data_IF_796009133191
#
_entry.id   IF_796009133191
#
_cell.length_a   1.000
_cell.length_b   1.000
_cell.length_c   1.000
_cell.angle_alpha   90.00
_cell.angle_beta   90.00
_cell.angle_gamma   90.00
#
_symmetry.space_group_name_H-M   'P 1'
#
loop_
_entity.id
_entity.type
_entity.pdbx_description
1 polymer ?
#
# COMPACT_ATOMS: atom_id res chain seq x y z
N UNK A 1 -18.43 -25.73 -23.49
CA UNK A 1 -17.29 -25.46 -22.85
C UNK A 1 -16.17 -25.29 -23.37
N UNK A 2 -16.02 -23.60 -23.85
CA UNK A 2 -14.81 -23.67 -25.63
C UNK A 2 -13.66 -23.84 -25.00
N UNK A 3 -13.21 -24.13 -25.92
CA UNK A 3 -11.44 -24.30 -26.21
C UNK A 3 -11.21 -22.62 -26.54
N UNK A 4 -11.48 -21.57 -26.44
CA UNK A 4 -11.34 -20.63 -26.49
C UNK A 4 -11.33 -19.95 -24.58
N UNK A 5 -12.40 -20.59 -23.79
CA UNK A 5 -12.09 -20.00 -22.49
C UNK A 5 -10.85 -20.58 -21.83
N UNK A 6 -10.53 -22.32 -22.13
CA UNK A 6 -9.42 -22.61 -21.92
C UNK A 6 -8.07 -21.49 -22.31
N UNK A 7 -8.13 -21.01 -23.40
CA UNK A 7 -6.90 -20.32 -24.08
C UNK A 7 -6.76 -19.25 -23.20
N UNK A 8 -8.31 -18.43 -22.71
CA UNK A 8 -8.60 -17.55 -22.00
C UNK A 8 -7.78 -17.56 -20.52
N UNK A 9 -7.87 -18.27 -20.35
CA UNK A 9 -7.37 -19.20 -18.79
C UNK A 9 -5.92 -19.17 -18.60
N UNK A 10 -5.32 -20.16 -19.92
CA UNK A 10 -3.47 -20.20 -19.84
C UNK A 10 -3.29 -18.59 -20.23
N UNK A 11 -3.67 -17.77 -20.77
CA UNK A 11 -3.38 -16.41 -20.71
C UNK A 11 -3.58 -15.67 -19.33
N UNK A 12 -4.12 -16.00 -18.35
CA UNK A 12 -4.39 -15.21 -17.25
C UNK A 12 -3.65 -16.11 -16.19
N UNK A 13 -2.76 -16.88 -16.24
CA UNK A 13 -1.93 -18.08 -15.59
C UNK A 13 -0.76 -17.61 -16.23
N UNK A 14 -0.64 -17.31 -17.01
CA UNK A 14 0.59 -17.18 -17.53
C UNK A 14 1.30 -15.12 -17.92
N UNK A 15 0.43 -14.44 -17.39
CA UNK A 15 0.21 -12.98 -17.32
C UNK A 15 0.75 -12.75 -15.73
N UNK A 16 1.17 -14.02 -15.25
CA UNK A 16 1.98 -13.48 -13.75
C UNK A 16 3.42 -13.84 -13.94
N UNK A 17 3.67 -12.54 -14.57
CA UNK A 17 5.46 -12.51 -14.66
C UNK A 17 6.03 -12.31 -13.58
N UNK A 18 6.76 -13.51 -12.85
CA UNK A 18 6.66 -14.03 -11.67
C UNK A 18 8.86 -13.52 -11.47
N UNK A 19 8.82 -12.81 -12.64
CA UNK A 19 10.01 -12.39 -12.66
C UNK A 19 10.59 -11.32 -12.24
N UNK A 20 9.02 -10.21 -12.51
CA UNK A 20 9.42 -8.82 -11.52
C UNK A 20 9.42 -9.13 -10.29
N UNK A 21 10.17 -8.33 -9.49
CA UNK A 21 10.54 -8.08 -8.34
C UNK A 21 9.27 -7.76 -7.65
N UNK A 22 8.69 -7.94 -6.79
CA UNK A 22 7.51 -7.80 -5.90
C UNK A 22 7.92 -6.34 -4.84
N UNK A 23 8.05 -5.28 -5.72
CA UNK A 23 8.06 -4.01 -5.44
C UNK A 23 7.38 -3.37 -3.74
N UNK A 24 7.93 -2.93 -3.10
CA UNK A 24 6.54 -2.25 -2.14
C UNK A 24 6.07 -1.26 -2.07
N UNK A 25 4.37 -1.22 -1.89
CA UNK A 25 3.74 -1.00 -2.44
C UNK A 25 3.57 0.60 -2.32
N UNK A 26 4.50 0.86 -0.88
CA UNK A 26 5.51 2.83 -0.71
C UNK A 26 7.09 2.17 -0.37
N UNK A 27 7.62 3.25 -1.18
CA UNK A 27 8.81 2.76 -0.20
C UNK A 27 9.53 3.77 0.85
N UNK A 28 10.04 3.15 1.60
CA UNK A 28 10.00 3.73 2.98
C UNK A 28 10.15 5.11 3.00
N UNK A 29 10.50 6.38 1.99
CA UNK A 29 10.55 7.87 2.14
C UNK A 29 8.56 7.75 1.84
N UNK A 30 7.85 7.48 0.97
CA UNK A 30 6.60 7.61 0.65
C UNK A 30 5.62 7.08 1.82
N UNK A 31 6.19 6.26 2.59
CA UNK A 31 5.73 5.61 3.88
C UNK A 31 5.72 6.71 4.86
N UNK A 32 6.86 7.70 5.46
CA UNK A 32 6.87 8.62 5.96
C UNK A 32 6.11 9.84 5.57
N UNK A 33 6.17 9.86 4.64
CA UNK A 33 5.72 11.20 4.05
C UNK A 33 3.97 11.40 4.30
N UNK A 34 3.49 9.91 3.83
CA UNK A 34 2.20 9.39 4.44
C UNK A 34 1.58 9.28 6.05
N UNK A 35 2.29 9.27 6.59
CA UNK A 35 2.12 9.31 7.86
C UNK A 35 2.13 10.81 8.19
N UNK A 36 3.20 11.57 7.33
CA UNK A 36 3.00 13.24 7.63
C UNK A 36 1.75 13.77 7.34
N UNK A 37 1.21 13.55 6.08
CA UNK A 37 -0.15 13.80 5.81
C UNK A 37 -1.23 13.30 6.66
N UNK A 38 -1.23 12.25 6.97
CA UNK A 38 -2.37 11.87 7.85
C UNK A 38 -2.24 12.09 9.27
N UNK A 39 -0.65 12.75 9.89
CA UNK A 39 -0.85 13.69 11.04
C UNK A 39 -0.88 14.90 10.84
N UNK A 40 -1.42 15.32 9.62
CA UNK A 40 -2.09 17.23 9.41
C UNK A 40 -3.32 17.09 9.43
N UNK A 41 -3.85 15.94 8.77
CA UNK A 41 -5.35 15.76 9.00
C UNK A 41 -5.87 15.12 9.98
N UNK A 42 -5.07 14.68 10.78
CA UNK A 42 -5.61 14.67 12.34
C UNK A 42 -5.61 15.48 12.96
N UNK A 43 -4.81 16.57 12.51
CA UNK A 43 -5.11 17.97 13.38
C UNK A 43 -6.19 19.19 13.72
N UNK A 44 -6.91 18.25 11.87
CA UNK A 44 -7.95 18.85 11.30
C UNK A 44 -9.48 19.25 12.67
N UNK A 45 -9.36 18.25 13.59
CA UNK A 45 -10.46 17.58 14.49
C UNK A 45 -11.83 17.50 13.62
N UNK A 46 -11.46 16.75 12.18
CA UNK A 46 -13.04 16.92 10.87
C UNK A 46 -13.48 15.52 11.21
N UNK A 47 -14.30 14.96 10.11
CA UNK A 47 -15.28 14.05 10.61
C UNK A 47 -14.11 12.41 10.02
N UNK A 48 -12.74 13.14 9.24
CA UNK A 48 -11.67 12.39 9.21
C UNK A 48 -10.57 12.06 9.84
N UNK A 49 -10.62 12.72 11.10
CA UNK A 49 -9.28 13.02 11.84
C UNK A 49 -8.98 12.04 12.65
N UNK A 50 -10.03 11.40 13.08
CA UNK A 50 -9.77 9.82 14.34
C UNK A 50 -9.22 8.82 13.33
N UNK A 51 -9.33 8.37 12.04
CA UNK A 51 -9.49 7.59 11.05
C UNK A 51 -8.19 7.68 10.82
N UNK A 52 -7.31 9.09 10.21
CA UNK A 52 -6.14 9.68 9.89
C UNK A 52 -5.23 9.46 11.38
N UNK A 53 -5.53 9.63 12.59
CA UNK A 53 -4.89 9.36 13.38
C UNK A 53 -4.68 7.69 14.12
N UNK A 54 -5.46 7.10 13.51
CA UNK A 54 -5.34 5.50 14.10
C UNK A 54 -4.59 4.91 12.60
N UNK A 55 -4.68 5.23 11.53
CA UNK A 55 -4.16 4.93 10.63
C UNK A 55 -2.65 5.69 10.73
N UNK A 56 -1.97 6.90 11.26
CA UNK A 56 -0.88 7.44 10.97
C UNK A 56 -0.23 6.23 12.27
N UNK A 57 -0.77 5.66 13.41
CA UNK A 57 -0.38 5.58 14.59
C UNK A 57 -0.05 4.39 14.06
N UNK A 58 -0.66 3.24 13.28
CA UNK A 58 -0.96 2.07 13.02
C UNK A 58 0.40 2.14 11.96
N UNK A 59 0.77 2.75 11.17
CA UNK A 59 1.57 3.05 9.79
C UNK A 59 3.06 3.51 10.89
N UNK A 60 3.11 4.38 11.82
CA UNK A 60 3.93 4.47 12.25
C UNK A 60 4.81 3.33 13.08
N UNK A 61 4.29 2.60 13.63
CA UNK A 61 4.95 1.70 14.90
C UNK A 61 5.03 0.58 13.49
N UNK A 62 4.83 0.51 12.22
CA UNK A 62 5.51 -0.72 11.48
C UNK A 62 6.70 -0.03 10.95
N UNK A 63 7.15 1.34 10.44
CA UNK A 63 8.12 2.20 10.09
C UNK A 63 9.62 1.83 10.80
N UNK A 64 10.53 1.12 10.39
CA UNK A 64 11.75 1.49 11.02
C UNK A 64 11.80 2.55 11.54
N UNK A 65 12.87 2.38 12.49
CA UNK A 65 13.16 3.22 13.57
C UNK A 65 14.10 4.13 12.25
N UNK A 66 13.84 6.07 12.64
CA UNK A 66 15.64 6.53 11.72
C UNK A 66 16.65 5.99 12.46
N UNK A 67 17.27 5.70 11.52
CA UNK A 67 18.90 5.13 11.95
C UNK A 67 19.11 6.37 11.60
N UNK A 68 19.42 7.04 12.22
CA UNK A 68 20.48 8.36 12.28
C UNK A 68 22.04 8.18 12.21
#
# INVERSE_FOLDING_TARGET
MSDMDDRLLGLVDGVVDADELRLPLLTLREARAAVALLQLLAARDDEGAYAARHLAGSLARRLPASTE
#
